data_IF_876629179849
#
_entry.id   IF_876629179849
#
_cell.length_a   1.000
_cell.length_b   1.000
_cell.length_c   1.000
_cell.angle_alpha   90.00
_cell.angle_beta   90.00
_cell.angle_gamma   90.00
#
_symmetry.space_group_name_H-M   'P 1'
#
loop_
_entity.id
_entity.type
_entity.pdbx_description
1 polymer ?
#
# COMPACT_ATOMS: atom_id res chain seq x y z
N UNK A 1 18.15 0.37 -3.25
CA UNK A 1 19.59 1.58 -2.10
C UNK A 1 18.01 1.25 -1.19
N UNK A 2 17.91 2.04 0.03
CA UNK A 2 17.23 2.01 0.99
C UNK A 2 16.31 2.26 0.88
N UNK A 3 15.69 3.49 0.07
CA UNK A 3 14.82 4.69 -0.12
C UNK A 3 13.56 3.36 -0.95
N UNK A 4 14.20 2.38 -1.83
CA UNK A 4 13.20 2.21 -2.74
C UNK A 4 12.29 1.02 -2.00
N UNK A 5 13.66 0.23 -1.46
CA UNK A 5 12.68 -0.90 -0.32
C UNK A 5 11.55 -0.39 0.67
N UNK A 6 11.77 1.05 1.11
CA UNK A 6 10.74 1.74 1.73
C UNK A 6 9.65 2.41 1.01
N UNK A 7 9.84 2.73 -0.45
CA UNK A 7 9.03 2.51 -1.02
C UNK A 7 8.25 1.37 -1.42
N UNK A 8 8.80 -0.08 -2.02
CA UNK A 8 7.79 -0.93 -1.86
C UNK A 8 7.08 -1.31 -0.99
N UNK A 9 7.28 -1.23 0.58
CA UNK A 9 7.42 -2.05 2.15
C UNK A 9 5.61 -0.34 1.71
N UNK A 10 6.05 0.63 1.70
CA UNK A 10 5.36 1.41 2.17
C UNK A 10 3.29 1.67 1.07
N UNK A 11 4.21 1.42 0.15
CA UNK A 11 3.24 1.13 -1.29
C UNK A 11 1.92 -0.64 -1.18
N UNK A 12 2.93 -1.63 -1.02
CA UNK A 12 2.93 -2.76 -1.28
C UNK A 12 2.41 -3.51 -0.21
N UNK A 13 3.18 -3.56 1.16
CA UNK A 13 2.96 -4.11 2.16
C UNK A 13 2.78 -3.70 3.89
N UNK A 14 2.52 -2.83 3.52
CA UNK A 14 1.95 -1.95 4.79
C UNK A 14 0.78 -2.61 5.45
N UNK A 15 0.80 -3.06 6.66
CA UNK A 15 -0.04 -3.64 7.25
C UNK A 15 -0.62 -1.71 7.99
N UNK A 16 -2.12 -2.27 7.50
CA UNK A 16 -3.08 -1.11 8.73
C UNK A 16 -4.57 -1.76 8.32
N UNK A 17 -4.96 -1.56 9.29
CA UNK A 17 -6.36 -2.31 10.03
C UNK A 17 -7.44 -1.67 9.50
N UNK A 18 -7.33 -0.39 8.45
CA UNK A 18 -8.18 0.22 8.37
C UNK A 18 -8.45 -0.33 6.90
N UNK A 19 -7.38 -0.56 6.19
CA UNK A 19 -6.89 -1.06 4.85
C UNK A 19 -8.02 -2.73 4.63
N UNK A 20 -8.73 -3.27 5.38
CA UNK A 20 -9.17 -4.88 5.45
C UNK A 20 -8.77 -5.75 4.89
N UNK A 21 -7.10 -5.49 5.04
CA UNK A 21 -6.77 -6.81 4.28
C UNK A 21 -5.76 -6.69 2.92
N UNK A 22 -6.33 -5.16 2.08
CA UNK A 22 -5.17 -4.42 1.42
C UNK A 22 -4.22 -4.19 1.46
N UNK A 23 -3.27 -4.14 0.28
CA UNK A 23 -1.88 -2.94 0.70
C UNK A 23 -2.65 -1.89 0.19
N UNK A 24 -2.28 -0.55 0.52
CA UNK A 24 -2.05 0.63 0.08
C UNK A 24 -2.70 0.80 -1.43
N UNK A 25 -1.83 0.52 -2.03
CA UNK A 25 -2.31 0.98 -4.00
C UNK A 25 -3.59 0.38 -3.84
N UNK A 26 -3.79 -0.87 -3.74
CA UNK A 26 -5.63 -1.46 -3.92
C UNK A 26 -6.18 -0.44 -3.40
N UNK A 27 -6.01 -0.64 -2.04
CA UNK A 27 -7.07 0.13 -1.26
C UNK A 27 -7.28 1.92 -1.91
N UNK A 28 -6.10 2.39 -2.80
CA UNK A 28 -6.30 3.57 -3.09
C UNK A 28 -7.27 3.30 -4.60
N UNK A 29 -6.76 2.58 -5.27
CA UNK A 29 -7.60 2.33 -6.79
C UNK A 29 -9.13 1.62 -6.86
N UNK A 30 -9.93 1.83 -5.72
CA UNK A 30 -11.37 1.72 -5.34
C UNK A 30 -11.59 2.93 -5.74
N UNK A 31 -11.35 4.46 -5.77
CA UNK A 31 -12.36 5.21 -6.19
C UNK A 31 -11.68 5.86 -7.45
N UNK A 32 -11.18 5.08 -8.23
CA UNK A 32 -11.05 5.33 -9.58
C UNK A 32 -12.12 4.96 -10.48
N UNK A 33 -13.61 4.57 -10.25
CA UNK A 33 -14.18 4.33 -11.57
C UNK A 33 -14.61 5.49 -12.16
#
# INVERSE_FOLDING_TARGET
>A
AEIEEYLVYYNQKRIKLGLRGLSPVQYRAQYLS
#
